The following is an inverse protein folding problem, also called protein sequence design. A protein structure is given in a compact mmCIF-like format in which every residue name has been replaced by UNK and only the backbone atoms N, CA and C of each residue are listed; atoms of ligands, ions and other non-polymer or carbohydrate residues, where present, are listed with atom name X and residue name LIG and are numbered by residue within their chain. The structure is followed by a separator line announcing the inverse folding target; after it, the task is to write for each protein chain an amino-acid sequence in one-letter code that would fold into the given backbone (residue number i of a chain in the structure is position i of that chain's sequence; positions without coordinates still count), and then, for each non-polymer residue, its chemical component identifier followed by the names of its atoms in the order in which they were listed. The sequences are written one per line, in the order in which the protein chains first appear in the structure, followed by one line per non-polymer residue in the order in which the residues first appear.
data_IF_649670215830
#
_entry.id   IF_649670215830
#
_cell.length_a   1.000
_cell.length_b   1.000
_cell.length_c   1.000
_cell.angle_alpha   90.00
_cell.angle_beta   90.00
_cell.angle_gamma   90.00
#
_symmetry.space_group_name_H-M   'P 1'
#
loop_
_entity.id
_entity.type
_entity.pdbx_description
1 polymer ?
#
# COMPACT_ATOMS: atom_id res chain seq x y z
N UNK A 1 2.12 -2.89 3.12
CA UNK A 1 2.39 -0.97 2.63
C UNK A 1 2.40 -1.22 1.22
N UNK A 2 2.04 -0.04 0.46
CA UNK A 2 1.54 0.23 -1.02
C UNK A 2 1.58 1.44 -0.96
N UNK A 3 2.53 2.03 -2.14
CA UNK A 3 2.83 3.36 -2.45
C UNK A 3 2.58 3.38 -3.99
N UNK A 4 1.25 4.54 -4.16
CA UNK A 4 1.44 4.95 -5.94
C UNK A 4 2.04 6.08 -5.99
N UNK A 5 2.43 6.57 -7.47
CA UNK A 5 3.21 7.04 -7.88
C UNK A 5 4.76 7.41 -7.68
N UNK A 6 5.04 6.18 -6.83
CA UNK A 6 6.46 6.02 -6.94
C UNK A 6 7.24 5.20 -7.47
N UNK A 7 8.66 4.93 -7.51
CA UNK A 7 9.66 6.05 -7.81
C UNK A 7 9.07 7.25 -9.07
N UNK A 8 8.19 5.86 -10.35
CA UNK A 8 7.91 6.95 -11.30
C UNK A 8 6.72 7.46 -11.25
N UNK A 9 6.40 8.96 -10.95
CA UNK A 9 4.98 9.70 -10.93
C UNK A 9 4.18 8.92 -11.85
N UNK A 10 3.05 9.09 -11.61
CA UNK A 10 1.66 8.64 -12.00
C UNK A 10 0.62 9.46 -12.17
N UNK A 11 -0.44 10.13 -12.48
CA UNK A 11 -1.02 11.00 -12.30
C UNK A 11 -2.32 10.43 -12.05
N UNK A 12 -2.38 9.32 -12.26
CA UNK A 12 -3.80 8.25 -11.72
C UNK A 12 -3.09 7.82 -10.23
N UNK A 13 -2.51 7.54 -9.61
CA UNK A 13 -2.04 7.43 -8.61
C UNK A 13 -2.86 7.15 -7.32
N UNK A 14 -3.64 7.99 -7.34
CA UNK A 14 -5.10 8.08 -6.06
C UNK A 14 -5.58 6.76 -6.80
N UNK A 15 -6.49 6.95 -7.62
CA UNK A 15 -7.26 5.77 -8.39
C UNK A 15 -6.89 4.54 -9.00
N UNK A 16 -5.68 4.40 -8.67
CA UNK A 16 -5.16 3.27 -9.13
C UNK A 16 -4.88 2.28 -7.45
N UNK A 17 -4.78 3.35 -6.33
CA UNK A 17 -4.80 2.89 -4.86
C UNK A 17 -5.62 2.31 -4.53
N UNK A 18 -6.40 3.55 -5.06
CA UNK A 18 -8.40 2.73 -4.35
C UNK A 18 -8.74 1.78 -5.21
N UNK A 19 -8.26 1.50 -6.08
CA UNK A 19 -8.92 0.03 -7.17
C UNK A 19 -8.22 -1.03 -6.47
N UNK A 20 -6.92 -1.12 -6.12
CA UNK A 20 -6.10 -1.60 -5.73
C UNK A 20 -6.40 -2.05 -4.17
N UNK A 21 -7.31 -1.32 -3.18
CA UNK A 21 -7.60 -1.48 -2.21
C UNK A 21 -8.91 -2.44 -2.76
N UNK A 22 -9.55 -2.19 -3.42
CA UNK A 22 -11.37 -2.52 -3.70
C UNK A 22 -10.67 -4.56 -3.91
N UNK A 23 -9.97 -4.43 -4.91
CA UNK A 23 -9.34 -5.53 -5.47
C UNK A 23 -8.51 -6.76 -4.17
N UNK A 24 -7.93 -6.15 -3.62
CA UNK A 24 -7.49 -6.86 -2.14
C UNK A 24 -8.88 -6.48 -0.83
N UNK A 25 -10.05 -6.32 -1.23
CA UNK A 25 -11.00 -6.58 -0.71
C UNK A 25 -12.16 -7.95 -0.57
N UNK A 26 -12.07 -7.97 -2.03
CA UNK A 26 -12.40 -9.15 -2.94
C UNK A 26 -11.88 -10.28 -2.80
N UNK A 27 -10.36 -9.99 -3.39
CA UNK A 27 -9.75 -11.24 -2.41
C UNK A 27 -9.99 -12.10 -1.19
N UNK A 28 -10.23 -11.44 0.05
CA UNK A 28 -10.10 -11.47 0.82
C UNK A 28 -11.69 -12.62 0.72
N UNK A 29 -12.83 -11.96 0.22
CA UNK A 29 -13.59 -12.65 0.32
C UNK A 29 -13.40 -14.32 -0.52
N UNK A 30 -12.54 -14.29 -1.44
CA UNK A 30 -12.00 -15.50 -2.40
C UNK A 30 -11.57 -16.46 -1.09
N UNK A 31 -10.18 -15.82 -0.56
CA UNK A 31 -9.28 -16.63 0.78
C UNK A 31 -10.11 -17.16 2.12
N UNK A 32 -11.61 -16.71 2.38
CA UNK A 32 -12.09 -16.87 3.09
C UNK A 32 -13.39 -18.33 2.68
N UNK A 33 -13.24 -18.40 1.44
CA UNK A 33 -14.22 -19.38 0.47
C UNK A 33 -12.98 -20.31 0.10
N UNK A 34 -11.90 -20.67 0.59
CA UNK A 34 -10.44 -21.24 0.58
C UNK A 34 -10.17 -22.00 1.80
N UNK A 35 -9.75 -21.15 2.88
CA UNK A 35 -9.39 -21.97 4.14
C UNK A 35 -10.66 -21.87 5.04
N UNK A 36 -12.12 -21.61 4.84
CA UNK A 36 -13.31 -21.71 5.92
C UNK A 36 -12.92 -20.95 7.00
N UNK A 37 -12.09 -19.61 6.81
CA UNK A 37 -11.87 -18.69 8.11
C UNK A 37 -12.41 -17.24 7.54
N UNK A 38 -13.15 -16.69 7.89
CA UNK A 38 -13.04 -15.26 7.63
C UNK A 38 -11.76 -14.16 8.20
N UNK A 39 -11.09 -13.60 7.14
CA UNK A 39 -10.21 -12.24 7.32
C UNK A 39 -10.40 -11.34 6.97
N UNK A 40 -10.80 -10.84 8.27
CA UNK A 40 -11.26 -8.93 7.96
C UNK A 40 -9.93 -8.25 8.09
N UNK A 41 -10.30 -7.15 7.00
CA UNK A 41 -8.82 -6.61 6.80
C UNK A 41 -9.31 -5.10 6.61
N UNK A 42 -8.81 -3.75 7.54
CA UNK A 42 -9.08 -2.66 6.81
C UNK A 42 -7.95 -1.93 6.36
N UNK A 43 -7.89 -1.35 5.37
CA UNK A 43 -7.63 -0.49 4.33
C UNK A 43 -7.71 0.95 3.95
N UNK A 44 -6.44 1.58 5.32
CA UNK A 44 -6.41 2.87 5.02
C UNK A 44 -5.71 3.62 4.09
N UNK A 45 -6.26 4.54 3.30
CA UNK A 45 -5.50 5.45 2.14
C UNK A 45 -5.27 6.87 3.03
N UNK A 46 -3.75 7.04 2.51
CA UNK A 46 -3.42 8.93 3.27
C UNK A 46 -2.83 9.37 1.31
N UNK A 47 -2.99 10.80 1.48
CA UNK A 47 -2.56 10.88 0.22
C UNK A 47 -1.37 12.44 0.59
N UNK A 48 0.05 12.37 -0.06
CA UNK A 48 0.21 13.65 0.05
C UNK A 48 2.10 13.31 -0.18
N UNK A 49 3.13 14.74 -0.22
CA UNK A 49 4.39 14.81 -0.18
C UNK A 49 5.00 13.67 0.92
N UNK A 50 6.05 12.63 0.38
CA UNK A 50 6.58 11.99 0.91
C UNK A 50 8.27 11.86 0.94
N UNK A 51 9.31 11.72 1.25
CA UNK A 51 10.52 11.29 1.17
C UNK A 51 10.60 10.01 1.24
N UNK A 52 11.51 9.28 0.06
CA UNK A 52 11.68 7.79 -0.24
C UNK A 52 13.60 7.53 -0.31
N UNK A 53 13.77 6.78 -0.02
CA UNK A 53 15.50 6.53 -0.07
C UNK A 53 15.78 5.04 0.37
N UNK A 54 16.81 4.83 0.54
CA UNK A 54 17.64 3.51 0.92
C UNK A 54 18.26 4.03 2.12
N UNK A 55 18.04 2.83 3.43
CA UNK A 55 18.68 3.21 4.51
C UNK A 55 19.19 1.81 5.16
N UNK A 56 20.31 2.32 5.90
CA UNK A 56 20.86 1.12 6.47
C UNK A 56 22.72 0.68 6.01
N UNK A 57 23.34 0.36 6.74
CA UNK A 57 24.80 0.31 6.35
C UNK A 57 24.78 -1.62 6.29
N UNK A 58 24.15 -2.20 7.21
CA UNK A 58 24.44 -3.63 6.75
C UNK A 58 23.53 -4.01 6.37
N UNK A 59 21.90 -3.57 6.14
CA UNK A 59 20.40 -4.23 6.15
C UNK A 59 20.07 -3.01 5.05
N UNK A 60 20.23 -3.10 3.82
CA UNK A 60 19.80 -1.89 3.33
C UNK A 60 18.30 -2.11 2.58
N UNK A 61 17.23 -0.86 2.98
CA UNK A 61 16.00 -1.42 3.02
C UNK A 61 14.96 0.05 2.32
N UNK A 62 14.73 -0.28 1.28
CA UNK A 62 13.78 1.43 0.05
C UNK A 62 12.81 1.61 1.86
N UNK A 63 12.26 2.63 2.11
CA UNK A 63 11.40 3.28 3.07
C UNK A 63 11.53 4.58 2.96
N UNK A 64 9.85 4.89 3.17
CA UNK A 64 9.09 6.26 3.17
C UNK A 64 9.04 6.63 4.29
N UNK A 65 9.18 8.46 4.29
CA UNK A 65 8.94 9.68 5.56
C UNK A 65 7.96 10.25 5.35
N UNK A 66 7.23 10.95 6.28
CA UNK A 66 6.58 12.15 6.16
C UNK A 66 5.41 12.21 7.21
N UNK A 67 4.68 13.42 6.90
CA UNK A 67 3.13 13.25 7.40
C UNK A 67 2.38 12.14 6.89
N UNK A 68 2.47 12.09 5.56
CA UNK A 68 1.23 11.69 5.11
C UNK A 68 1.71 10.10 5.79
N UNK A 69 2.60 9.45 5.58
CA UNK A 69 2.59 8.22 6.20
C UNK A 69 2.61 8.10 7.56
N UNK A 70 2.85 9.43 8.23
CA UNK A 70 2.38 8.97 10.25
C UNK A 70 0.87 9.17 10.84
#
# INVERSE_FOLDING_TARGET
MVVGGLPIYRPDHCEAIANMALDMQAYMQEVENIFGESLQVRIGINTGPVIAGVIGIKKFIYDLWGDAVT
#
